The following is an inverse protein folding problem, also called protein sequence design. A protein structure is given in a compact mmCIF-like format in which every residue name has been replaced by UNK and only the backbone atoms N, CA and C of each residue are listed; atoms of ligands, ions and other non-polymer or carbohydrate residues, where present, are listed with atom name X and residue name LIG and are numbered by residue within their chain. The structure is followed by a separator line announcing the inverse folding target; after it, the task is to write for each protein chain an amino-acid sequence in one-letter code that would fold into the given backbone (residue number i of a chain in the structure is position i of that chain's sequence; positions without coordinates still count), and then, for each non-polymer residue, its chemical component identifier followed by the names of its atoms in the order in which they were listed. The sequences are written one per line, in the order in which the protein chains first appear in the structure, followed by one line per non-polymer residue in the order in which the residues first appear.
data_IF_911850928271
#
_entry.id   IF_911850928271
#
_cell.length_a   1.000
_cell.length_b   1.000
_cell.length_c   1.000
_cell.angle_alpha   90.00
_cell.angle_beta   90.00
_cell.angle_gamma   90.00
#
_symmetry.space_group_name_H-M   'P 1'
#
loop_
_entity.id
_entity.type
_entity.pdbx_description
1 polymer ?
#
# COMPACT_ATOMS: atom_id res chain seq x y z
N UNK A 1 11.96 11.92 14.72
CA UNK A 1 11.18 13.22 14.18
C UNK A 1 11.71 13.40 12.84
N UNK A 2 11.23 12.82 11.45
CA UNK A 2 11.83 13.92 10.13
C UNK A 2 11.40 14.68 9.81
N UNK A 3 11.82 15.78 9.63
CA UNK A 3 11.52 16.83 9.37
C UNK A 3 11.66 16.79 7.30
N UNK A 4 10.88 17.22 6.68
CA UNK A 4 10.69 17.30 5.09
C UNK A 4 10.93 18.77 5.05
N UNK A 5 11.87 19.89 4.07
CA UNK A 5 11.67 21.05 3.87
C UNK A 5 11.61 21.07 2.25
N UNK A 6 9.88 21.28 2.08
CA UNK A 6 9.86 21.91 0.23
C UNK A 6 10.59 22.85 0.28
N UNK A 7 11.01 23.47 -0.66
CA UNK A 7 11.24 24.50 -1.13
C UNK A 7 10.73 24.97 -2.05
N UNK A 8 10.52 26.14 -2.78
CA UNK A 8 9.72 27.04 -3.73
C UNK A 8 8.54 26.14 -4.16
N UNK A 9 7.68 25.64 -2.81
CA UNK A 9 6.20 24.65 -3.00
C UNK A 9 5.15 26.16 -3.46
N UNK A 10 4.53 25.85 -4.85
CA UNK A 10 3.72 26.71 -5.29
C UNK A 10 2.97 27.73 -4.40
N UNK A 11 2.73 28.78 -4.12
CA UNK A 11 1.68 29.64 -3.20
C UNK A 11 0.24 28.93 -2.82
N UNK A 12 0.15 28.74 -4.69
CA UNK A 12 -1.39 28.33 -4.87
C UNK A 12 -1.67 26.81 -3.97
N UNK A 13 -0.68 25.82 -4.19
CA UNK A 13 -0.53 24.65 -3.44
C UNK A 13 -0.32 25.15 -2.10
N UNK A 14 0.36 25.44 -1.15
CA UNK A 14 -0.08 25.66 0.13
C UNK A 14 -1.21 26.44 0.53
N UNK A 15 -1.47 27.57 -0.56
CA UNK A 15 -2.75 27.81 0.21
C UNK A 15 -4.14 26.52 0.26
N UNK A 16 -4.16 26.12 -0.94
CA UNK A 16 -4.98 24.72 -0.68
C UNK A 16 -4.66 23.47 0.55
N UNK A 17 -3.44 23.54 0.91
CA UNK A 17 -3.25 22.64 1.74
C UNK A 17 -3.97 23.45 3.10
N UNK A 18 -3.67 24.55 3.20
CA UNK A 18 -3.94 25.62 4.19
C UNK A 18 -5.47 25.57 4.72
N UNK A 19 -6.48 25.16 3.54
CA UNK A 19 -8.32 25.41 3.83
C UNK A 19 -7.98 23.99 3.33
N UNK A 20 -7.69 22.70 3.07
CA UNK A 20 -7.77 21.37 3.27
C UNK A 20 -7.70 21.02 4.76
N UNK A 21 -6.48 21.05 5.69
CA UNK A 21 -5.76 20.98 6.73
C UNK A 21 -7.27 21.68 8.10
N UNK A 22 -8.28 23.00 7.28
CA UNK A 22 -8.55 23.73 8.14
C UNK A 22 -10.41 22.63 8.35
N UNK A 23 -10.30 22.84 6.40
CA UNK A 23 -11.58 21.67 6.58
C UNK A 23 -11.66 20.04 7.34
N UNK A 24 -10.61 19.45 7.38
CA UNK A 24 -10.26 18.36 7.62
C UNK A 24 -10.02 18.66 9.60
N UNK A 25 -10.15 19.93 10.27
CA UNK A 25 -9.79 19.74 11.39
C UNK A 25 -8.24 19.35 12.20
N UNK A 26 -7.63 19.49 11.20
CA UNK A 26 -6.18 19.03 11.17
C UNK A 26 -5.09 20.25 11.23
N UNK A 27 -3.81 19.98 11.88
CA UNK A 27 -3.07 21.16 11.28
C UNK A 27 -2.12 20.89 10.13
N UNK A 28 -1.55 22.10 9.28
CA UNK A 28 -1.50 21.81 8.00
C UNK A 28 -0.05 20.74 7.88
N UNK A 29 0.62 20.61 8.96
CA UNK A 29 1.38 19.64 9.04
C UNK A 29 1.22 18.21 8.90
N UNK A 30 -0.08 18.36 9.80
CA UNK A 30 -1.03 16.53 10.23
C UNK A 30 -1.26 16.59 8.64
N UNK A 31 -2.37 17.43 7.57
CA UNK A 31 -2.56 17.33 6.65
C UNK A 31 -1.76 16.85 5.42
N UNK A 32 -0.47 17.51 5.73
CA UNK A 32 0.26 17.29 4.86
C UNK A 32 0.86 16.11 4.83
N UNK A 33 1.51 15.10 6.19
CA UNK A 33 1.26 13.83 6.39
C UNK A 33 0.62 12.91 5.88
N UNK A 34 -1.09 13.39 5.97
CA UNK A 34 -1.71 12.55 5.95
C UNK A 34 -1.91 12.38 4.45
N UNK A 35 -1.75 13.67 3.03
CA UNK A 35 -1.44 13.48 1.87
C UNK A 35 -0.58 12.46 1.24
N UNK A 36 0.56 12.98 1.75
CA UNK A 36 1.90 12.33 1.49
C UNK A 36 1.61 10.51 1.51
N UNK A 37 1.26 10.06 2.57
CA UNK A 37 0.85 8.65 3.07
C UNK A 37 -0.15 8.07 2.01
N UNK A 38 -0.96 8.86 1.54
CA UNK A 38 -2.44 8.43 1.36
C UNK A 38 -1.62 8.72 -0.79
N UNK A 39 -0.84 9.81 -0.79
CA UNK A 39 -0.07 9.53 -1.97
C UNK A 39 0.99 8.16 -2.36
N UNK A 40 1.72 8.14 -1.19
CA UNK A 40 2.48 6.81 -1.20
C UNK A 40 1.63 5.30 -1.03
N UNK A 41 1.05 5.13 -0.59
CA UNK A 41 0.32 4.41 -0.40
C UNK A 41 -0.27 3.69 -1.91
N UNK A 42 -0.31 4.56 -2.63
CA UNK A 42 -1.74 4.25 -3.66
C UNK A 42 -0.22 3.69 -4.74
N UNK A 43 1.42 4.45 -4.61
CA UNK A 43 1.95 3.90 -5.38
C UNK A 43 2.27 1.97 -4.82
N UNK A 44 2.44 2.07 -3.54
CA UNK A 44 2.61 0.65 -3.52
C UNK A 44 0.98 -0.34 -3.73
N UNK A 45 0.00 -0.23 -4.22
CA UNK A 45 -0.67 -1.03 -4.70
C UNK A 45 -0.85 -1.18 -6.29
N UNK A 46 0.27 -2.22 -6.43
CA UNK A 46 0.22 -2.82 -7.47
C UNK A 46 -0.30 -4.46 -7.45
N UNK A 47 -1.73 -4.02 -6.79
CA UNK A 47 -2.16 -5.55 -6.59
C UNK A 47 -2.34 -5.51 -4.89
N UNK A 48 -3.09 -6.40 -4.55
CA UNK A 48 -2.67 -7.35 -3.25
C UNK A 48 -2.07 -8.55 -3.81
N UNK A 49 -1.35 -9.88 -2.94
CA UNK A 49 -0.72 -10.70 -3.53
C UNK A 49 -1.71 -11.56 -4.40
N UNK A 50 -3.09 -11.76 -4.56
CA UNK A 50 -3.64 -12.62 -5.60
C UNK A 50 -3.56 -11.89 -7.04
N UNK A 51 -3.55 -10.54 -6.86
CA UNK A 51 -3.69 -10.08 -8.38
C UNK A 51 -2.04 -9.48 -8.84
N UNK A 52 -1.14 -9.65 -7.80
CA UNK A 52 0.33 -10.43 -8.54
C UNK A 52 0.41 -11.66 -9.02
N UNK A 53 0.03 -12.56 -8.36
CA UNK A 53 0.23 -13.84 -9.03
C UNK A 53 -0.73 -13.63 -10.29
N UNK A 54 -1.83 -13.30 -10.64
CA UNK A 54 -2.51 -13.42 -11.43
C UNK A 54 -1.97 -12.57 -13.02
N UNK A 55 -1.49 -11.13 -12.50
CA UNK A 55 -0.82 -10.53 -13.43
C UNK A 55 0.67 -11.10 -14.34
N UNK A 56 1.54 -11.64 -13.19
CA UNK A 56 2.22 -12.62 -13.83
C UNK A 56 2.02 -13.67 -14.68
N UNK A 57 1.31 -14.55 -14.35
CA UNK A 57 0.53 -15.72 -15.31
C UNK A 57 -0.24 -15.43 -16.18
N UNK A 58 -1.09 -13.79 -16.51
CA UNK A 58 -2.10 -13.71 -17.54
C UNK A 58 -1.35 -13.83 -19.10
N UNK A 59 0.03 -13.12 -19.01
CA UNK A 59 0.39 -13.05 -20.33
C UNK A 59 1.05 -14.33 -21.30
N UNK A 60 1.32 -15.45 -20.49
CA UNK A 60 0.83 -16.90 -20.71
C UNK A 60 -0.12 -17.82 -20.41
N UNK A 61 -1.55 -16.76 -20.42
CA UNK A 61 -2.75 -17.32 -20.78
C UNK A 61 -3.33 -18.07 -19.57
N UNK A 62 -2.46 -18.03 -17.98
CA UNK A 62 -2.62 -18.80 -17.22
C UNK A 62 -1.98 -20.52 -16.97
N UNK A 63 -1.77 -21.09 -16.26
CA UNK A 63 -1.53 -22.55 -16.08
C UNK A 63 -2.39 -22.89 -15.49
N UNK A 64 -3.14 -24.55 -16.14
CA UNK A 64 -3.81 -25.57 -15.64
C UNK A 64 -2.00 -26.76 -14.83
N UNK A 65 -1.95 -26.75 -13.59
CA UNK A 65 -1.17 -27.52 -12.56
C UNK A 65 -1.66 -29.29 -12.39
N UNK A 66 -1.11 -30.16 -12.81
CA UNK A 66 -1.19 -31.50 -11.70
C UNK A 66 -0.53 -31.15 -10.90
N UNK A 67 -1.85 -31.55 -10.05
CA UNK A 67 -1.91 -31.31 -8.49
C UNK A 67 -1.38 -32.65 -7.90
N UNK A 68 -0.14 -32.61 -7.12
CA UNK A 68 0.02 -33.83 -6.87
C UNK A 68 -1.13 -34.49 -5.86
N UNK A 69 -0.81 -35.63 -5.38
CA UNK A 69 -1.75 -36.49 -4.74
C UNK A 69 -1.24 -36.08 -3.65
N UNK A 70 -2.41 -35.54 -2.49
CA UNK A 70 -2.09 -35.52 -0.89
C UNK A 70 -2.33 -36.67 -0.15
N UNK A 71 -1.39 -37.55 0.25
CA UNK A 71 -1.78 -38.71 0.47
C UNK A 71 -1.43 -38.86 2.40
N UNK A 72 -0.31 -37.93 2.56
CA UNK A 72 0.52 -37.60 3.96
C UNK A 72 -0.83 -36.90 4.94
N UNK A 73 -0.86 -37.32 6.05
CA UNK A 73 -1.09 -36.58 7.42
C UNK A 73 -1.35 -35.46 7.37
N UNK A 74 -1.91 -34.53 7.93
CA UNK A 74 -1.41 -33.04 8.20
C UNK A 74 -0.90 -33.36 9.44
N UNK A 75 0.37 -32.73 9.32
CA UNK A 75 1.32 -32.49 10.44
C UNK A 75 0.94 -32.21 11.75
N UNK A 76 0.51 -32.91 12.94
CA UNK A 76 0.29 -31.90 13.86
C UNK A 76 1.64 -31.05 14.56
N UNK A 77 0.61 -29.61 14.94
CA UNK A 77 1.69 -28.44 15.49
C UNK A 77 2.53 -29.04 16.60
N UNK A 78 3.97 -29.08 16.77
CA UNK A 78 4.10 -29.40 18.22
C UNK A 78 3.94 -28.25 18.77
N UNK A 79 3.14 -28.01 20.21
CA UNK A 79 3.10 -27.35 20.61
C UNK A 79 3.55 -27.19 22.16
N UNK A 80 4.53 -28.04 22.28
CA UNK A 80 5.54 -28.54 23.72
C UNK A 80 6.27 -26.78 23.49
N UNK A 81 6.30 -26.63 25.35
CA UNK A 81 7.60 -25.79 24.98
C UNK A 81 8.53 -26.46 26.05
#
# INVERSE_FOLDING_TARGET
MASITIRNLDDQIKEQLRIAAAHNGHSMEEEARLILGKALASVNQAGGLGSRIRNRFSASGGVELDLPSRQEKAAAVDLSE
#
